data_IF_500759772986
#
_entry.id   IF_500759772986
#
_cell.length_a   1.000
_cell.length_b   1.000
_cell.length_c   1.000
_cell.angle_alpha   90.00
_cell.angle_beta   90.00
_cell.angle_gamma   90.00
#
_symmetry.space_group_name_H-M   'P 1'
#
loop_
_entity.id
_entity.type
_entity.pdbx_description
1 polymer ?
#
# COMPACT_ATOMS: atom_id res chain seq x y z
N UNK A 1 -17.31 -4.13 -12.55
CA UNK A 1 -16.13 -3.99 -12.12
C UNK A 1 -15.23 -4.71 -12.84
N UNK A 2 -14.15 -4.04 -13.41
CA UNK A 2 -12.98 -4.52 -14.49
C UNK A 2 -12.39 -5.40 -14.48
N UNK A 3 -11.73 -4.83 -12.83
CA UNK A 3 -10.24 -5.51 -12.13
C UNK A 3 -10.70 -4.97 -10.64
N UNK A 4 -9.95 -6.15 -9.63
CA UNK A 4 -10.29 -5.91 -8.09
C UNK A 4 -8.76 -5.79 -7.63
N UNK A 5 -8.59 -4.89 -7.23
CA UNK A 5 -6.57 -4.36 -6.30
C UNK A 5 -7.32 -4.75 -4.89
N UNK A 6 -6.53 -5.50 -4.40
CA UNK A 6 -6.60 -6.04 -2.77
C UNK A 6 -4.91 -6.08 -2.27
N UNK A 7 -5.20 -5.99 -0.87
CA UNK A 7 -3.87 -5.90 -0.45
C UNK A 7 -3.15 -6.89 0.28
N UNK A 8 -2.32 -7.51 0.73
CA UNK A 8 -1.68 -8.38 1.43
C UNK A 8 -2.04 -8.40 3.02
N UNK A 9 -2.84 -7.39 3.53
CA UNK A 9 -2.87 -7.19 4.94
C UNK A 9 -4.53 -8.27 5.25
N UNK A 10 -5.02 -9.12 3.93
CA UNK A 10 -5.95 -9.72 4.97
C UNK A 10 -5.79 -11.28 4.41
N UNK A 11 -6.10 -12.15 5.05
CA UNK A 11 -6.52 -13.54 4.51
C UNK A 11 -7.65 -13.49 2.99
N UNK A 12 -7.50 -14.20 1.82
CA UNK A 12 -7.81 -14.06 0.81
C UNK A 12 -7.82 -15.80 -0.02
N UNK A 13 -8.98 -16.26 0.05
CA UNK A 13 -9.22 -17.61 -0.64
C UNK A 13 -8.09 -17.63 -2.28
N UNK A 14 -7.87 -18.90 -2.14
CA UNK A 14 -6.63 -19.02 -3.28
C UNK A 14 -7.71 -19.02 -4.94
N UNK A 15 -8.81 -19.33 -4.68
CA UNK A 15 -9.51 -19.39 -5.79
C UNK A 15 -9.71 -18.27 -6.33
N UNK A 16 -10.10 -16.68 -5.52
CA UNK A 16 -10.02 -15.57 -5.71
C UNK A 16 -8.76 -15.10 -6.21
N UNK A 17 -7.46 -15.32 -6.00
CA UNK A 17 -6.12 -14.91 -6.03
C UNK A 17 -5.68 -15.54 -7.56
N UNK A 18 -6.22 -16.37 -8.32
CA UNK A 18 -5.84 -17.44 -9.37
C UNK A 18 -6.46 -16.73 -10.35
N UNK A 19 -8.06 -15.51 -9.61
CA UNK A 19 -8.51 -14.77 -11.06
C UNK A 19 -7.66 -14.06 -12.14
N UNK A 20 -8.16 -13.78 -13.03
CA UNK A 20 -7.61 -13.28 -14.00
C UNK A 20 -7.67 -11.63 -13.65
N UNK A 21 -8.68 -11.22 -13.02
CA UNK A 21 -9.33 -10.28 -12.71
C UNK A 21 -9.00 -9.33 -11.14
N UNK A 22 -8.27 -10.02 -10.52
CA UNK A 22 -7.71 -9.66 -9.17
C UNK A 22 -6.32 -9.39 -9.18
N UNK A 23 -6.07 -8.81 -8.46
CA UNK A 23 -4.64 -8.38 -8.31
C UNK A 23 -3.79 -7.74 -6.66
N UNK A 24 -3.10 -8.33 -6.26
CA UNK A 24 -2.76 -8.23 -4.88
C UNK A 24 -1.48 -6.90 -5.24
N UNK A 25 -1.66 -6.17 -4.13
CA UNK A 25 -0.50 -4.74 -3.82
C UNK A 25 0.05 -5.56 -2.63
N UNK A 26 1.15 -5.82 -2.68
CA UNK A 26 2.23 -5.81 -1.87
C UNK A 26 2.58 -4.56 -0.79
N UNK A 27 2.17 -5.08 0.31
CA UNK A 27 2.35 -3.60 1.49
C UNK A 27 3.50 -3.25 2.28
N UNK A 28 4.05 -4.43 2.14
CA UNK A 28 5.56 -4.97 3.04
C UNK A 28 6.49 -3.79 3.21
N UNK A 29 6.91 -2.92 2.30
CA UNK A 29 7.77 -2.06 1.74
C UNK A 29 7.49 -0.79 2.99
N UNK A 30 5.63 -0.84 2.73
CA UNK A 30 5.19 0.53 3.34
C UNK A 30 5.01 0.31 4.74
N UNK A 31 4.76 -0.63 5.23
CA UNK A 31 4.94 -1.41 7.05
C UNK A 31 6.13 -0.76 7.20
N UNK A 32 7.34 -1.50 6.75
CA UNK A 32 8.42 -1.56 6.95
C UNK A 32 8.60 0.12 7.21
N UNK A 33 8.38 1.25 6.37
CA UNK A 33 8.32 2.23 5.99
C UNK A 33 7.82 3.38 7.30
N UNK A 34 6.74 2.71 7.93
CA UNK A 34 5.66 3.13 9.13
C UNK A 34 6.36 2.63 10.17
N UNK A 35 7.09 1.45 10.54
CA UNK A 35 7.70 1.11 11.73
C UNK A 35 8.90 1.95 11.23
N UNK A 36 9.37 1.69 10.86
CA UNK A 36 11.32 2.58 10.81
C UNK A 36 10.93 4.34 11.13
N UNK A 37 9.66 4.86 10.77
CA UNK A 37 9.12 6.27 10.94
C UNK A 37 8.93 6.36 12.14
N UNK A 38 8.27 5.49 13.14
CA UNK A 38 7.62 5.08 14.61
C UNK A 38 8.64 4.98 15.27
N UNK A 39 9.97 4.27 14.63
CA UNK A 39 11.08 3.86 15.66
C UNK A 39 11.91 5.19 15.87
N UNK A 40 12.14 6.78 14.75
CA UNK A 40 12.51 7.20 14.93
C UNK A 40 11.91 8.25 15.78
N UNK A 41 11.11 8.48 16.36
CA UNK A 41 10.28 9.84 17.09
C UNK A 41 9.91 11.04 16.43
N UNK A 42 9.77 10.80 15.16
CA UNK A 42 9.37 11.66 14.16
C UNK A 42 7.69 11.60 14.03
N UNK A 43 7.02 12.95 14.33
CA UNK A 43 5.80 13.24 14.46
C UNK A 43 5.03 12.01 13.55
N UNK A 44 3.83 11.41 14.24
CA UNK A 44 3.13 10.44 13.34
C UNK A 44 2.85 11.00 12.44
N UNK A 45 2.19 12.40 12.27
CA UNK A 45 1.29 12.94 11.62
C UNK A 45 1.57 12.60 10.01
N UNK A 46 2.30 12.65 9.40
CA UNK A 46 3.37 12.60 8.43
C UNK A 46 3.09 10.96 7.85
N UNK A 47 2.82 10.26 8.59
CA UNK A 47 2.61 8.95 7.98
C UNK A 47 1.21 8.84 8.01
N UNK A 48 0.35 9.23 8.95
CA UNK A 48 -1.25 9.04 8.80
C UNK A 48 -1.12 10.01 7.26
N UNK A 49 -1.08 10.89 7.06
CA UNK A 49 -0.75 11.33 5.51
C UNK A 49 -0.72 10.57 4.67
N UNK A 50 -0.24 9.04 4.65
CA UNK A 50 -0.16 8.03 3.77
C UNK A 50 -0.63 8.62 1.96
N UNK A 51 -2.29 9.27 2.27
CA UNK A 51 -3.14 9.48 1.18
C UNK A 51 -1.96 10.84 0.16
N UNK A 52 -1.64 11.69 0.61
CA UNK A 52 -0.39 12.85 0.12
C UNK A 52 0.98 12.22 0.04
N UNK A 53 1.32 11.55 0.50
CA UNK A 53 2.60 10.45 0.02
C UNK A 53 2.59 10.14 -1.08
N UNK A 54 1.13 9.00 -1.66
CA UNK A 54 1.24 8.59 -2.62
C UNK A 54 0.61 9.34 -3.80
N UNK A 55 -0.42 10.27 -3.51
CA UNK A 55 -0.26 11.17 -4.56
C UNK A 55 1.08 11.62 -5.28
N UNK A 56 2.21 12.01 -3.95
CA UNK A 56 3.02 12.81 -4.73
C UNK A 56 4.19 11.47 -5.66
N UNK A 57 4.16 10.24 -5.14
CA UNK A 57 4.75 9.38 -5.80
C UNK A 57 4.29 8.76 -7.51
N UNK A 58 2.89 9.33 -7.62
CA UNK A 58 1.97 9.08 -8.59
C UNK A 58 2.21 10.18 -9.80
N UNK A 59 2.75 11.81 -9.05
CA UNK A 59 2.78 12.58 -9.27
C UNK A 59 4.50 12.94 -9.79
N UNK A 60 5.40 12.58 -8.90
CA UNK A 60 7.13 12.03 -9.77
C UNK A 60 6.67 10.72 -10.91
N UNK A 61 6.41 9.76 -10.90
CA UNK A 61 5.50 8.53 -11.93
C UNK A 61 5.80 9.23 -12.93
N UNK A 62 4.85 10.38 -13.27
CA UNK A 62 4.26 10.68 -14.23
C UNK A 62 5.12 11.66 -15.39
N UNK A 63 6.55 12.18 -15.23
CA UNK A 63 7.76 12.73 -15.77
C UNK A 63 8.39 11.48 -16.27
#
# INVERSE_FOLDING_TARGET
FDQIYTTNLCYCPEEIKSRKYYHIVDLSSYISLIIDTLNHDTSVNDIMDATERIQNLLADRKH
#
